data_IF_522048085241
#
_entry.id   IF_522048085241
#
_cell.length_a   1.000
_cell.length_b   1.000
_cell.length_c   1.000
_cell.angle_alpha   90.00
_cell.angle_beta   90.00
_cell.angle_gamma   90.00
#
_symmetry.space_group_name_H-M   'P 1'
#
loop_
_entity.id
_entity.type
_entity.pdbx_description
1 polymer ?
#
# COMPACT_ATOMS: atom_id res chain seq x y z
N UNK A 1 -53.91 2.26 50.27
CA UNK A 1 -54.39 1.74 49.20
C UNK A 1 -54.18 2.63 47.89
N UNK A 2 -53.33 2.01 46.62
CA UNK A 2 -53.30 2.47 45.45
C UNK A 2 -51.62 2.47 44.92
N UNK A 3 -50.95 2.21 44.15
CA UNK A 3 -51.52 1.86 43.06
C UNK A 3 -50.22 0.72 42.79
N UNK A 4 -50.38 -0.65 42.75
CA UNK A 4 -49.63 -1.44 42.42
C UNK A 4 -49.77 -1.85 40.43
N UNK A 5 -50.35 -0.54 40.17
CA UNK A 5 -50.89 -0.86 38.41
C UNK A 5 -50.10 -0.09 37.53
N UNK A 6 -49.01 1.08 37.81
CA UNK A 6 -48.07 1.78 37.38
C UNK A 6 -46.97 1.32 36.53
N UNK A 7 -46.53 -0.13 37.48
CA UNK A 7 -45.10 -0.71 37.08
C UNK A 7 -45.32 -1.81 35.90
N UNK A 8 -46.26 -2.17 35.82
CA UNK A 8 -46.67 -2.86 34.49
C UNK A 8 -46.54 -2.84 33.40
N UNK A 9 -46.71 -1.04 32.85
CA UNK A 9 -46.94 -0.85 31.54
C UNK A 9 -45.62 -0.21 31.58
N UNK A 10 -44.45 0.26 32.32
CA UNK A 10 -42.85 0.44 32.01
C UNK A 10 -41.92 -1.07 31.82
N UNK A 11 -42.53 -1.93 32.41
CA UNK A 11 -41.70 -3.10 31.60
C UNK A 11 -41.75 -3.59 30.19
N UNK A 12 -42.92 -3.32 30.11
CA UNK A 12 -43.69 -3.74 28.76
C UNK A 12 -43.50 -2.67 27.75
N UNK A 13 -43.06 -1.89 27.68
CA UNK A 13 -42.25 -0.48 26.81
C UNK A 13 -41.06 -0.56 26.73
N UNK A 14 -40.29 -1.05 27.62
CA UNK A 14 -38.84 -1.38 27.43
C UNK A 14 -37.99 -2.50 26.76
N UNK A 15 -39.49 -3.65 26.85
CA UNK A 15 -38.83 -4.62 25.93
C UNK A 15 -39.09 -4.81 24.64
N UNK A 16 -40.29 -3.30 24.31
CA UNK A 16 -40.69 -3.43 22.78
C UNK A 16 -38.96 -2.53 21.93
N UNK A 17 -38.65 -2.25 22.66
CA UNK A 17 -37.25 -1.11 22.28
C UNK A 17 -36.38 -2.09 21.81
N UNK A 18 -35.81 -3.15 22.68
CA UNK A 18 -34.92 -4.27 22.32
C UNK A 18 -34.99 -5.02 20.67
N UNK A 19 -36.22 -5.31 20.72
CA UNK A 19 -36.68 -5.78 19.05
C UNK A 19 -35.92 -5.12 17.54
N UNK A 20 -36.08 -3.69 18.34
CA UNK A 20 -35.00 -2.92 16.69
C UNK A 20 -33.52 -2.88 16.01
N UNK A 21 -33.35 -3.66 17.38
CA UNK A 21 -31.65 -3.38 16.95
C UNK A 21 -30.80 -4.30 15.95
N UNK A 22 -32.05 -5.68 15.96
CA UNK A 22 -31.54 -6.30 14.47
C UNK A 22 -31.79 -5.99 13.36
N UNK A 23 -30.77 -5.14 12.62
CA UNK A 23 -30.56 -4.86 11.41
C UNK A 23 -30.41 -5.97 10.59
N UNK A 24 -31.42 -6.70 9.83
CA UNK A 24 -31.44 -7.55 8.81
C UNK A 24 -30.01 -7.14 8.20
N UNK A 25 -28.96 -7.54 7.77
CA UNK A 25 -28.28 -7.55 6.60
C UNK A 25 -28.54 -8.69 5.49
N UNK A 26 -28.29 -8.38 4.24
CA UNK A 26 -29.10 -8.92 2.89
C UNK A 26 -28.27 -9.83 3.04
N UNK A 27 -27.93 -10.44 2.76
CA UNK A 27 -27.04 -11.79 2.31
C UNK A 27 -27.05 -11.95 0.91
N UNK A 28 -25.79 -12.32 0.28
CA UNK A 28 -25.09 -12.42 -0.79
C UNK A 28 -25.69 -13.93 -1.22
N UNK A 29 -25.70 -14.49 -2.64
CA UNK A 29 -26.24 -15.43 -3.06
C UNK A 29 -25.25 -16.56 -2.53
N UNK A 30 -24.53 -16.15 -1.93
CA UNK A 30 -23.33 -17.32 -1.15
C UNK A 30 -23.97 -16.77 0.83
N UNK A 31 -24.77 -16.40 0.96
CA UNK A 31 -25.05 -16.74 2.57
C UNK A 31 -24.33 -15.77 3.51
N UNK A 32 -23.28 -14.55 2.85
CA UNK A 32 -22.71 -13.94 3.07
C UNK A 32 -23.15 -12.44 3.39
N UNK A 33 -23.16 -11.95 4.82
CA UNK A 33 -23.79 -10.47 5.05
C UNK A 33 -23.27 -9.31 4.11
N UNK A 34 -23.82 -9.01 3.13
CA UNK A 34 -23.75 -7.88 2.39
C UNK A 34 -23.56 -6.10 3.32
N UNK A 35 -22.25 -6.56 3.98
CA UNK A 35 -22.09 -5.36 4.84
C UNK A 35 -21.85 -3.48 3.49
N UNK A 36 -22.48 -2.70 3.80
CA UNK A 36 -22.02 -1.73 3.04
C UNK A 36 -20.31 -1.25 3.26
N UNK A 37 -19.45 -1.08 2.39
CA UNK A 37 -18.79 -0.81 2.66
C UNK A 37 -17.93 0.38 3.63
N UNK A 38 -18.01 0.26 5.20
CA UNK A 38 -17.63 1.21 5.79
C UNK A 38 -16.39 2.26 5.14
N UNK A 39 -16.93 3.72 5.49
CA UNK A 39 -15.99 4.44 4.76
C UNK A 39 -14.85 4.91 5.46
N UNK A 40 -14.39 4.21 6.74
CA UNK A 40 -13.45 4.21 7.54
C UNK A 40 -12.84 2.83 7.48
N UNK A 41 -13.29 2.22 6.59
CA UNK A 41 -12.59 0.90 6.65
C UNK A 41 -11.61 1.10 5.78
N UNK A 42 -10.25 0.45 6.61
CA UNK A 42 -8.65 0.39 5.76
C UNK A 42 -8.72 -0.50 4.46
N UNK A 43 -7.97 0.31 3.82
CA UNK A 43 -7.94 -0.42 2.42
C UNK A 43 -7.77 -1.91 2.94
N UNK A 44 -8.66 -2.94 2.76
CA UNK A 44 -8.30 -4.50 2.65
C UNK A 44 -8.30 -5.22 1.58
N UNK A 45 -6.85 -5.44 1.07
CA UNK A 45 -6.62 -6.47 -0.02
C UNK A 45 -6.48 -8.10 0.37
N UNK A 46 -7.35 -8.60 0.98
CA UNK A 46 -7.62 -9.63 1.29
C UNK A 46 -8.43 -10.62 0.53
N UNK A 47 -9.08 -10.01 -0.75
CA UNK A 47 -9.51 -10.84 -1.89
C UNK A 47 -8.58 -10.61 -3.07
N UNK A 48 -7.34 -10.49 -3.05
CA UNK A 48 -6.39 -9.61 -4.47
C UNK A 48 -5.17 -10.20 -4.20
N UNK A 49 -4.78 -10.52 -5.75
CA UNK A 49 -3.49 -11.52 -5.56
C UNK A 49 -2.44 -9.96 -5.78
N UNK A 50 -1.10 -10.49 -5.26
CA UNK A 50 -0.11 -9.01 -5.04
C UNK A 50 -0.26 -8.19 -6.43
N UNK A 51 -0.19 -9.46 -7.85
CA UNK A 51 -0.49 -8.43 -9.15
C UNK A 51 -1.52 -7.41 -9.56
N UNK A 52 -2.80 -7.86 -8.70
CA UNK A 52 -4.17 -7.43 -9.13
C UNK A 52 -4.13 -6.14 -8.26
N UNK A 53 -3.36 -6.21 -6.72
CA UNK A 53 -3.34 -4.49 -5.80
C UNK A 53 -2.01 -3.75 -6.93
N UNK A 54 -0.82 -4.34 -7.49
CA UNK A 54 -0.13 -3.82 -8.09
C UNK A 54 -0.31 -3.08 -9.25
N UNK A 55 -1.36 -3.63 -9.98
CA UNK A 55 -1.47 -3.02 -11.15
C UNK A 55 -2.84 -1.80 -10.56
N UNK A 56 -3.30 -1.88 -9.97
CA UNK A 56 -5.01 -1.33 -9.65
C UNK A 56 -4.20 0.03 -8.64
N UNK A 57 -3.12 -0.06 -7.81
CA UNK A 57 -2.48 1.00 -7.09
C UNK A 57 -1.35 1.79 -7.86
N UNK A 58 -0.50 0.69 -8.92
CA UNK A 58 0.21 1.34 -10.18
C UNK A 58 0.28 2.87 -9.97
N UNK A 59 -0.72 3.72 -10.61
CA UNK A 59 -1.39 4.97 -11.01
C UNK A 59 -1.14 5.99 -9.35
N UNK A 60 -1.69 5.30 -8.64
CA UNK A 60 -1.99 6.39 -7.09
C UNK A 60 -0.94 6.56 -6.44
N UNK A 61 -0.34 5.16 -6.14
CA UNK A 61 0.70 4.80 -5.23
C UNK A 61 2.42 4.58 -6.07
N UNK A 62 2.95 4.54 -6.98
CA UNK A 62 4.09 4.86 -7.59
C UNK A 62 3.87 6.10 -8.65
N UNK A 63 2.87 6.31 -9.54
CA UNK A 63 3.10 7.54 -10.69
C UNK A 63 2.71 9.03 -9.64
N UNK A 64 1.74 8.77 -9.66
CA UNK A 64 1.59 9.90 -8.55
C UNK A 64 2.24 10.58 -6.99
N UNK A 65 2.71 9.45 -7.06
CA UNK A 65 3.63 9.67 -5.75
C UNK A 65 5.17 10.47 -6.01
N UNK A 66 5.38 9.40 -7.46
CA UNK A 66 6.91 9.74 -7.85
C UNK A 66 6.51 11.16 -8.27
N UNK A 67 5.32 11.52 -9.00
CA UNK A 67 5.13 12.99 -9.54
C UNK A 67 5.32 14.11 -8.58
N UNK A 68 4.75 13.77 -7.72
CA UNK A 68 4.62 14.69 -6.67
C UNK A 68 5.56 14.94 -5.16
N UNK A 69 6.19 13.76 -5.45
CA UNK A 69 7.46 13.44 -3.95
C UNK A 69 8.63 13.12 -4.22
N UNK A 70 9.25 13.05 -5.81
CA UNK A 70 10.44 12.55 -6.33
C UNK A 70 11.48 13.27 -5.61
N UNK A 71 12.47 13.12 -5.34
CA UNK A 71 13.46 14.26 -5.01
C UNK A 71 14.46 14.55 -5.96
N UNK A 72 14.60 15.53 -5.90
CA UNK A 72 15.80 16.10 -6.49
C UNK A 72 17.48 15.60 -6.04
N UNK A 73 18.53 15.37 -6.69
CA UNK A 73 20.06 15.24 -6.12
C UNK A 73 20.35 15.67 -5.27
N UNK A 74 20.39 17.06 -4.51
CA UNK A 74 20.35 17.51 -3.41
C UNK A 74 19.45 16.60 -2.49
N UNK A 75 18.39 16.69 -2.31
CA UNK A 75 17.32 16.23 -1.23
C UNK A 75 17.67 14.39 -1.43
N UNK A 76 18.59 14.08 -2.05
CA UNK A 76 18.78 12.60 -2.44
C UNK A 76 20.32 12.22 -1.67
N UNK A 77 20.81 13.19 -2.06
CA UNK A 77 22.29 13.04 -0.91
C UNK A 77 22.21 13.66 0.43
N UNK A 78 21.18 14.44 0.66
CA UNK A 78 20.82 14.69 2.08
C UNK A 78 19.78 12.85 2.98
N UNK A 79 19.16 12.34 1.59
CA UNK A 79 18.53 11.06 2.76
C UNK A 79 19.65 10.12 2.64
N UNK A 80 20.48 9.81 1.68
CA UNK A 80 21.93 8.97 1.78
C UNK A 80 22.79 8.98 3.05
N UNK A 81 23.14 10.64 3.11
CA UNK A 81 23.77 10.93 4.36
C UNK A 81 22.54 11.06 6.24
N UNK A 82 21.78 11.03 5.85
CA UNK A 82 20.37 10.85 7.10
C UNK A 82 20.39 9.13 7.65
N UNK A 83 20.23 8.24 6.00
CA UNK A 83 19.81 6.69 5.91
C UNK A 83 20.73 6.15 7.10
N UNK A 84 21.73 6.23 7.41
CA UNK A 84 22.59 5.60 8.57
C UNK A 84 22.23 4.01 8.10
N UNK A 85 21.93 3.29 9.30
CA UNK A 85 21.28 2.03 9.37
C UNK A 85 20.53 1.78 9.08
N UNK A 86 19.47 2.92 8.51
CA UNK A 86 17.76 2.18 8.31
C UNK A 86 17.89 2.86 6.44
N UNK A 87 17.75 1.28 5.98
CA UNK A 87 17.71 2.41 4.42
C UNK A 87 16.09 2.66 4.16
N UNK A 88 16.22 3.56 3.69
CA UNK A 88 14.87 4.95 2.76
C UNK A 88 14.82 4.49 1.48
N UNK A 89 13.74 4.20 0.79
CA UNK A 89 13.07 3.84 -0.25
C UNK A 89 12.27 5.11 -0.45
N UNK A 90 12.72 5.41 -1.80
CA UNK A 90 12.78 6.95 -2.31
C UNK A 90 12.31 6.86 -3.71
N UNK A 91 11.50 8.08 -4.23
CA UNK A 91 10.96 8.37 -5.58
C UNK A 91 12.55 9.35 -5.79
N UNK A 92 13.19 9.52 -6.79
CA UNK A 92 14.18 9.97 -7.25
C UNK A 92 13.79 10.77 -9.33
N UNK A 93 13.91 12.33 -9.44
CA UNK A 93 13.58 12.27 -10.60
C UNK A 93 15.12 13.33 -10.65
N UNK A 94 15.88 12.47 -11.32
CA UNK A 94 17.57 13.16 -11.67
C UNK A 94 17.59 13.50 -13.33
N UNK A 95 18.61 14.58 -13.67
CA UNK A 95 19.11 14.78 -14.85
C UNK A 95 20.83 14.94 -14.56
N UNK A 96 21.29 14.03 -15.16
CA UNK A 96 22.67 13.37 -15.23
C UNK A 96 23.42 12.94 -16.33
N UNK A 97 24.49 12.69 -16.02
CA UNK A 97 25.85 12.30 -17.17
C UNK A 97 25.33 10.58 -17.20
N UNK A 98 25.35 9.95 -17.99
CA UNK A 98 25.68 8.66 -17.90
C UNK A 98 27.26 8.52 -18.15
N UNK A 99 27.78 7.95 -17.02
CA UNK A 99 29.25 7.48 -17.13
C UNK A 99 29.71 6.25 -17.14
N UNK A 100 28.70 5.52 -17.29
CA UNK A 100 29.19 3.67 -17.78
C UNK A 100 27.88 3.26 -17.90
N UNK A 101 28.36 1.49 -18.51
CA UNK A 101 26.99 0.98 -18.60
C UNK A 101 27.37 -0.49 -18.88
N UNK A 102 26.73 -1.33 -17.58
CA UNK A 102 27.00 -2.84 -17.71
C UNK A 102 25.76 -3.62 -18.23
N UNK A 103 26.02 -4.61 -19.29
CA UNK A 103 25.57 -5.01 -19.88
C UNK A 103 25.74 -6.78 -19.99
N UNK A 104 26.85 -6.86 -19.20
CA UNK A 104 27.11 -8.21 -19.05
C UNK A 104 26.37 -9.07 -18.62
N UNK A 105 24.74 -8.77 -18.19
CA UNK A 105 23.78 -9.93 -17.85
C UNK A 105 22.72 -9.25 -18.54
N UNK A 106 22.03 -10.28 -19.92
CA UNK A 106 20.92 -9.37 -20.23
C UNK A 106 19.86 -9.53 -19.33
N UNK A 107 19.45 -9.96 -18.52
CA UNK A 107 18.18 -9.81 -17.73
C UNK A 107 18.71 -8.67 -16.52
N UNK A 108 19.98 -8.05 -16.39
CA UNK A 108 19.81 -7.54 -14.79
C UNK A 108 21.27 -6.63 -15.45
N UNK A 109 20.92 -5.31 -16.21
CA UNK A 109 21.77 -4.84 -16.95
C UNK A 109 21.90 -3.37 -15.60
N UNK A 110 22.87 -2.67 -15.83
CA UNK A 110 23.35 -1.57 -14.79
C UNK A 110 23.60 -0.71 -15.65
N UNK A 111 22.94 0.89 -15.18
CA UNK A 111 23.57 2.23 -15.55
C UNK A 111 24.34 2.99 -14.61
N UNK A 112 25.24 3.70 -14.74
CA UNK A 112 26.10 4.51 -13.98
C UNK A 112 26.01 5.41 -14.56
N UNK A 113 25.62 6.59 -13.43
CA UNK A 113 25.49 7.79 -13.34
C UNK A 113 26.25 9.14 -12.42
N UNK A 114 26.37 10.19 -13.14
CA UNK A 114 26.81 11.11 -11.99
C UNK A 114 26.10 12.15 -11.28
N UNK A 115 25.78 11.53 -9.74
CA UNK A 115 25.44 12.26 -8.57
C UNK A 115 26.28 13.52 -7.71
N UNK A 116 26.29 14.65 -8.06
CA UNK A 116 27.19 15.54 -7.41
C UNK A 116 29.13 15.02 -7.61
N UNK A 117 29.44 14.50 -8.23
CA UNK A 117 30.36 14.06 -8.87
C UNK A 117 30.76 12.43 -8.18
N UNK A 118 29.64 11.85 -7.61
CA UNK A 118 29.92 10.60 -7.48
C UNK A 118 29.34 9.59 -8.03
N UNK A 119 29.56 8.39 -8.19
CA UNK A 119 28.79 7.55 -9.39
C UNK A 119 27.51 7.15 -8.25
N UNK A 120 26.59 6.83 -9.05
CA UNK A 120 25.05 6.17 -8.70
C UNK A 120 24.78 5.14 -9.96
N UNK A 121 24.73 3.85 -9.39
CA UNK A 121 24.21 3.06 -10.36
C UNK A 121 22.47 2.79 -9.99
N UNK A 122 22.28 2.66 -11.11
CA UNK A 122 20.62 2.35 -11.02
C UNK A 122 20.99 1.01 -12.14
N UNK A 123 19.65 -0.08 -11.53
CA UNK A 123 19.26 -1.19 -12.06
C UNK A 123 18.68 -0.80 -13.78
N UNK A 124 18.63 -1.50 -14.05
CA UNK A 124 17.54 -1.75 -15.70
C UNK A 124 17.81 -3.05 -16.06
N UNK A 125 16.95 -3.09 -17.21
CA UNK A 125 16.03 -4.73 -17.77
C UNK A 125 14.88 -5.66 -17.31
N UNK A 126 14.70 -6.54 -17.87
CA UNK A 126 13.87 -7.21 -18.08
C UNK A 126 13.32 -7.53 -16.37
N UNK A 127 14.58 -7.57 -15.57
CA UNK A 127 14.55 -7.95 -13.72
C UNK A 127 15.09 -7.07 -13.20
N UNK A 128 13.95 -6.40 -12.24
CA UNK A 128 13.83 -5.87 -11.05
C UNK A 128 13.99 -5.98 -9.91
N UNK A 129 15.18 -6.15 -9.13
CA UNK A 129 15.20 -7.02 -7.92
C UNK A 129 14.91 -6.03 -6.45
N UNK A 130 14.57 -6.39 -5.12
CA UNK A 130 14.43 -5.92 -3.91
C UNK A 130 12.55 -5.30 -3.96
N UNK A 131 12.21 -4.97 -3.01
CA UNK A 131 11.28 -4.21 -2.28
C UNK A 131 11.13 -2.41 -2.42
N UNK A 132 11.96 -2.03 -3.49
CA UNK A 132 12.50 -0.28 -3.35
C UNK A 132 11.09 0.35 -3.85
N UNK A 133 10.57 -0.19 -4.74
CA UNK A 133 8.83 0.76 -5.58
C UNK A 133 7.93 0.18 -4.39
N UNK A 134 7.96 -1.09 -3.82
CA UNK A 134 6.50 -1.21 -2.52
C UNK A 134 7.09 0.10 -1.28
N UNK A 135 8.24 0.09 -1.37
CA UNK A 135 8.73 0.84 0.07
C UNK A 135 8.44 2.25 0.13
N UNK A 136 8.80 2.75 -1.42
CA UNK A 136 8.43 3.96 -1.89
C UNK A 136 7.26 4.35 -1.81
N UNK A 137 5.97 3.14 -2.16
CA UNK A 137 5.09 3.45 -2.51
C UNK A 137 4.07 3.88 -1.18
N UNK A 138 4.54 3.68 0.47
CA UNK A 138 4.09 3.91 1.31
C UNK A 138 3.33 2.64 2.23
N UNK A 139 3.50 1.82 1.53
CA UNK A 139 2.52 0.24 1.76
C UNK A 139 3.07 -0.10 3.17
N UNK A 140 2.43 -0.58 4.25
CA UNK A 140 2.56 -0.74 5.47
C UNK A 140 2.39 -2.20 5.87
N UNK A 141 2.75 -3.41 6.33
CA UNK A 141 2.92 -4.20 6.87
C UNK A 141 1.17 -4.71 7.20
N UNK A 142 0.63 -3.52 8.08
CA UNK A 142 -0.76 -3.38 8.70
C UNK A 142 -1.92 -3.56 7.50
N UNK A 143 -0.85 -2.75 6.26
CA UNK A 143 -2.48 -2.89 5.07
C UNK A 143 -2.55 -4.22 4.44
N UNK A 144 -1.58 -5.69 4.84
CA UNK A 144 -1.93 -7.09 4.06
C UNK A 144 -2.43 -7.78 5.28
N UNK A 145 -3.12 -8.79 5.12
CA UNK A 145 -3.91 -9.88 6.04
C UNK A 145 -2.48 -11.17 6.33
N UNK A 146 -1.46 -11.24 5.38
CA UNK A 146 -0.32 -11.70 5.88
C UNK A 146 1.21 -11.17 5.20
N UNK A 147 2.20 -11.71 5.70
CA UNK A 147 3.09 -11.59 5.70
C UNK A 147 3.89 -12.03 3.51
N UNK A 148 3.46 -12.98 3.56
CA UNK A 148 3.80 -13.67 2.33
C UNK A 148 3.51 -12.40 1.09
N UNK A 149 1.61 -11.89 1.67
CA UNK A 149 0.97 -10.96 0.27
C UNK A 149 2.11 -9.73 0.45
N UNK A 150 2.09 -9.18 1.52
CA UNK A 150 3.48 -7.99 1.35
C UNK A 150 4.54 -8.24 0.82
N UNK A 151 5.34 -10.06 1.08
CA UNK A 151 6.70 -9.67 0.38
C UNK A 151 6.69 -9.86 -1.47
N UNK A 152 5.24 -10.64 -1.86
CA UNK A 152 5.22 -11.02 -3.35
C UNK A 152 4.74 -9.66 -3.79
N UNK A 153 4.33 -8.98 -2.75
CA UNK A 153 3.69 -7.16 -3.87
C UNK A 153 5.13 -6.47 -4.34
N UNK A 154 6.41 -6.92 -3.88
CA UNK A 154 7.24 -6.17 -4.08
C UNK A 154 7.73 -6.95 -5.46
N UNK A 155 7.38 -8.36 -5.79
CA UNK A 155 7.59 -9.25 -7.28
C UNK A 155 6.60 -8.52 -7.93
N UNK A 156 5.23 -8.32 -7.89
CA UNK A 156 4.27 -8.22 -8.77
C UNK A 156 4.66 -6.09 -9.00
N UNK A 157 4.87 -5.16 -8.14
CA UNK A 157 5.62 -3.96 -8.59
C UNK A 157 6.92 -4.07 -9.57
N UNK A 158 7.69 -4.89 -8.82
CA UNK A 158 8.95 -5.01 -10.15
C UNK A 158 8.71 -5.67 -11.63
N UNK A 159 7.43 -6.01 -11.38
CA UNK A 159 6.93 -6.78 -12.87
C UNK A 159 6.30 -5.70 -13.66
N UNK A 160 5.49 -4.91 -12.96
CA UNK A 160 4.71 -3.64 -13.55
C UNK A 160 5.93 -2.36 -14.08
N UNK A 161 6.70 -2.46 -13.19
CA UNK A 161 8.10 -1.40 -13.71
C UNK A 161 8.54 -1.64 -14.93
N UNK A 162 8.22 -2.91 -15.63
CA UNK A 162 9.58 -3.35 -17.06
C UNK A 162 8.30 -3.35 -18.23
#
# INVERSE_FOLDING_TARGET
MMRLKQWGAVLMGCAALLLTACTVVDLDENGKPVLPADPNAKPSFDHLTPQQIAQQTWQSRVIDAANQHALDATALEKVRQASGATPQSVFVRLNSEVTGTDVSNPREQKLTLTLLGQPLVVQLGPVMRGNAIRDASGFKFEDFTNQVQFAQLSRAYNREAI
#
